data_IF_084069240425
#
_entry.id   IF_084069240425
#
_cell.length_a   1.000
_cell.length_b   1.000
_cell.length_c   1.000
_cell.angle_alpha   90.00
_cell.angle_beta   90.00
_cell.angle_gamma   90.00
#
_symmetry.space_group_name_H-M   'P 1'
#
loop_
_entity.id
_entity.type
_entity.pdbx_description
1 polymer ?
#
# COMPACT_ATOMS: atom_id res chain seq x y z
N UNK A 1 -16.56 1.05 4.49
CA UNK A 1 -17.68 1.63 5.10
C UNK A 1 -18.96 1.52 3.95
N UNK A 2 -20.04 1.03 4.53
CA UNK A 2 -21.39 0.99 3.84
C UNK A 2 -22.20 2.82 4.00
N UNK A 3 -23.11 2.79 3.25
CA UNK A 3 -24.15 4.08 3.77
C UNK A 3 -24.93 4.03 4.81
N UNK A 4 -25.00 2.81 5.34
CA UNK A 4 -25.32 2.82 6.52
C UNK A 4 -24.54 2.53 7.83
N UNK A 5 -23.59 3.36 7.64
CA UNK A 5 -22.19 3.42 8.30
C UNK A 5 -21.70 1.98 8.77
N UNK A 6 -21.62 0.91 8.26
CA UNK A 6 -21.12 -0.75 8.92
C UNK A 6 -19.98 -0.42 8.27
N UNK A 7 -18.68 -0.88 9.38
CA UNK A 7 -17.67 -1.08 8.90
C UNK A 7 -17.85 -2.35 8.56
N UNK A 8 -17.06 -3.06 7.54
CA UNK A 8 -16.62 -4.59 7.00
C UNK A 8 -15.31 -4.69 6.92
N UNK A 9 -14.41 -5.04 7.69
CA UNK A 9 -13.16 -5.05 8.09
C UNK A 9 -12.65 -6.42 7.56
N UNK A 10 -11.54 -6.38 6.66
CA UNK A 10 -10.57 -7.72 5.90
C UNK A 10 -8.84 -7.42 6.38
N UNK A 11 -8.63 -8.56 7.20
CA UNK A 11 -7.46 -8.33 7.18
C UNK A 11 -6.30 -10.02 6.75
N UNK A 12 -5.49 -9.30 6.33
CA UNK A 12 -4.30 -10.65 6.48
C UNK A 12 -2.86 -10.14 7.21
N UNK A 13 -2.14 -11.20 7.23
CA UNK A 13 -0.76 -10.72 7.98
C UNK A 13 -0.52 -11.33 6.95
N UNK A 14 0.43 -10.63 6.32
CA UNK A 14 1.97 -10.44 5.67
C UNK A 14 2.60 -11.47 6.47
N UNK A 15 3.74 -11.81 5.08
CA UNK A 15 4.65 -13.17 5.48
C UNK A 15 5.55 -12.62 6.09
N UNK A 16 5.99 -11.27 5.80
CA UNK A 16 7.33 -10.73 6.39
C UNK A 16 6.60 -8.81 6.23
N UNK A 17 7.71 -8.36 7.63
CA UNK A 17 7.24 -6.99 7.91
C UNK A 17 7.48 -5.73 6.64
N UNK A 18 6.67 -4.97 6.14
CA UNK A 18 7.38 -4.21 5.84
C UNK A 18 7.37 -3.21 5.53
N UNK A 19 8.19 -1.94 4.98
CA UNK A 19 7.34 -0.25 5.03
C UNK A 19 7.14 0.44 3.38
N UNK A 20 6.78 -0.89 2.37
CA UNK A 20 6.57 -0.97 1.49
C UNK A 20 5.70 0.03 0.89
N UNK A 21 4.95 1.22 0.41
CA UNK A 21 3.68 1.30 0.37
C UNK A 21 3.03 0.34 -1.23
N UNK A 22 3.97 0.24 -1.93
CA UNK A 22 3.35 -0.96 -3.12
C UNK A 22 2.97 -2.12 -2.27
N UNK A 23 3.51 -2.61 -1.13
CA UNK A 23 3.39 -4.25 -0.99
C UNK A 23 1.87 -3.80 -0.47
N UNK A 24 1.87 -2.98 0.67
CA UNK A 24 0.80 -2.61 1.31
C UNK A 24 -0.21 -2.89 0.30
N UNK A 25 -0.17 -1.52 -0.60
CA UNK A 25 -1.20 -1.50 -1.47
C UNK A 25 -1.40 -2.83 -2.38
N UNK A 26 -0.81 -3.75 -2.69
CA UNK A 26 -0.93 -4.54 -3.93
C UNK A 26 -1.95 -6.11 -2.31
N UNK A 27 -1.47 -6.23 -1.21
CA UNK A 27 -2.18 -6.82 -0.49
C UNK A 27 -3.70 -5.77 -0.18
N UNK A 28 -3.99 -4.70 0.23
CA UNK A 28 -4.86 -4.23 0.34
C UNK A 28 -6.25 -4.64 -1.46
N UNK A 29 -5.27 -4.05 -2.39
CA UNK A 29 -6.11 -4.60 -3.79
C UNK A 29 -6.69 -5.94 -3.38
N UNK A 30 -5.99 -7.04 -3.41
CA UNK A 30 -6.41 -8.59 -2.96
C UNK A 30 -7.71 -8.44 -1.87
N UNK A 31 -7.56 -8.61 -1.16
CA UNK A 31 -8.35 -8.38 -0.07
C UNK A 31 -10.09 -6.94 -0.84
N UNK A 32 -9.37 -6.48 -1.21
CA UNK A 32 -10.89 -5.41 -1.54
C UNK A 32 -11.36 -6.54 -3.36
N UNK A 33 -10.87 -7.00 -3.70
CA UNK A 33 -11.22 -7.74 -5.23
C UNK A 33 -12.21 -8.85 -4.75
N UNK A 34 -11.85 -9.50 -3.54
CA UNK A 34 -12.97 -10.50 -2.94
C UNK A 34 -14.25 -10.06 -2.84
N UNK A 35 -14.34 -8.38 -2.18
CA UNK A 35 -15.72 -7.63 -1.98
C UNK A 35 -16.52 -6.97 -3.17
N UNK A 36 -15.54 -7.28 -4.25
CA UNK A 36 -16.34 -6.40 -5.28
C UNK A 36 -17.21 -7.28 -6.36
N UNK A 37 -18.42 -6.97 -5.67
CA UNK A 37 -19.53 -8.32 -5.78
C UNK A 37 -20.87 -6.92 -5.79
N UNK A 38 -20.33 -6.02 -6.55
CA UNK A 38 -21.51 -4.92 -6.79
C UNK A 38 -22.09 -4.09 -5.37
N UNK A 39 -21.32 -4.48 -4.50
CA UNK A 39 -21.69 -3.21 -2.82
C UNK A 39 -21.29 -1.87 -2.97
N UNK A 40 -21.63 -1.01 -2.70
CA UNK A 40 -21.50 0.45 -2.87
C UNK A 40 -21.00 0.74 -1.73
N UNK A 41 -19.33 1.21 -1.79
CA UNK A 41 -18.41 1.55 -0.34
C UNK A 41 -18.36 2.85 -0.45
N UNK A 42 -18.89 4.04 0.58
CA UNK A 42 -18.76 5.26 0.59
C UNK A 42 -17.34 5.86 1.73
N UNK A 43 -16.65 4.67 1.67
CA UNK A 43 -15.27 4.74 2.47
C UNK A 43 -14.06 3.64 2.15
N UNK A 44 -13.20 3.84 1.99
CA UNK A 44 -12.60 2.44 2.12
C UNK A 44 -10.90 3.19 2.76
N UNK A 45 -10.47 2.37 4.05
CA UNK A 45 -9.46 2.55 4.11
C UNK A 45 -8.28 1.39 4.70
N UNK A 46 -7.16 1.78 4.66
CA UNK A 46 -6.03 0.65 5.28
C UNK A 46 -5.28 1.05 6.31
N UNK A 47 -5.14 -0.13 7.06
CA UNK A 47 -4.96 0.23 8.43
C UNK A 47 -3.95 -1.03 8.76
N UNK A 48 -2.77 -0.41 9.26
CA UNK A 48 -1.49 -1.44 9.69
C UNK A 48 -1.56 -1.70 11.62
N UNK A 49 -1.13 -3.08 11.51
CA UNK A 49 -0.65 -3.32 12.92
C UNK A 49 0.29 -4.14 13.17
N UNK A 50 1.01 -4.44 14.40
CA UNK A 50 1.99 -5.27 14.55
C UNK A 50 3.08 -4.75 13.93
N UNK A 51 3.14 -3.65 13.77
CA UNK A 51 4.48 -2.47 13.42
C UNK A 51 5.65 -3.23 14.33
N UNK A 52 6.69 -3.15 13.41
CA UNK A 52 8.32 -3.63 14.60
C UNK A 52 9.40 -2.51 13.95
N UNK A 53 10.07 -2.93 14.54
CA UNK A 53 11.67 -2.26 14.35
C UNK A 53 11.73 -1.86 12.17
N UNK A 54 12.13 -1.02 12.08
CA UNK A 54 12.19 -0.59 10.83
C UNK A 54 13.35 -1.51 10.14
N UNK A 55 14.21 -1.65 10.80
CA UNK A 55 15.43 -2.56 10.23
C UNK A 55 15.15 -3.70 9.90
N UNK A 56 14.01 -4.57 10.60
CA UNK A 56 13.69 -5.60 10.09
C UNK A 56 12.22 -6.16 8.47
N UNK A 57 12.10 -4.59 8.38
CA UNK A 57 11.44 -4.63 7.39
C UNK A 57 12.02 -5.11 5.71
N UNK A 58 11.15 -5.60 5.26
CA UNK A 58 11.30 -5.40 4.20
C UNK A 58 12.60 -7.11 3.32
N UNK A 59 12.72 -8.24 4.01
CA UNK A 59 13.91 -9.45 4.00
C UNK A 59 14.14 -9.25 2.74
N UNK A 60 15.62 -9.54 2.11
CA UNK A 60 15.93 -10.26 1.47
C UNK A 60 15.02 -11.59 0.68
N UNK A 61 14.47 -11.52 -0.27
CA UNK A 61 13.80 -12.81 -0.77
C UNK A 61 14.50 -13.29 -2.18
N UNK A 62 15.28 -14.66 -1.94
CA UNK A 62 15.40 -15.22 -3.29
C UNK A 62 14.34 -15.78 -3.95
N UNK A 63 12.90 -15.64 -3.66
CA UNK A 63 11.91 -16.20 -5.06
C UNK A 63 11.34 -15.19 -5.55
N UNK A 64 11.93 -14.11 -5.33
CA UNK A 64 11.50 -12.49 -5.94
C UNK A 64 12.59 -11.73 -6.53
N UNK A 65 13.31 -12.26 -7.46
CA UNK A 65 14.50 -11.11 -7.76
C UNK A 65 14.05 -9.95 -8.74
N UNK A 66 13.09 -9.18 -8.39
CA UNK A 66 12.39 -8.40 -8.77
C UNK A 66 12.47 -7.18 -7.47
N UNK A 67 12.20 -8.09 -6.44
CA UNK A 67 11.50 -7.61 -5.63
C UNK A 67 12.50 -6.47 -5.27
N UNK A 68 13.38 -5.91 -5.06
CA UNK A 68 14.75 -5.29 -4.68
C UNK A 68 14.70 -4.15 -5.58
N UNK A 69 14.52 -4.27 -7.35
CA UNK A 69 14.27 -3.37 -7.78
C UNK A 69 13.30 -1.88 -7.48
N UNK A 70 12.06 -2.66 -7.09
CA UNK A 70 10.81 -2.01 -6.57
C UNK A 70 11.19 -1.18 -5.68
N UNK A 71 11.69 -1.56 -4.57
CA UNK A 71 11.74 -1.57 -3.32
C UNK A 71 13.10 -0.06 -3.43
N UNK A 72 13.72 -0.39 -4.37
CA UNK A 72 14.80 0.93 -4.27
C UNK A 72 13.81 1.52 -5.33
N UNK A 73 13.13 1.67 -6.39
CA UNK A 73 12.43 2.61 -6.49
C UNK A 73 11.44 3.12 -6.00
N UNK A 74 10.93 2.62 -4.54
CA UNK A 74 9.86 3.48 -3.43
C UNK A 74 11.16 4.05 -2.81
N UNK A 75 12.04 3.78 -2.48
CA UNK A 75 13.37 4.38 -1.72
C UNK A 75 13.51 5.52 -2.10
N UNK A 76 13.83 5.72 -3.72
CA UNK A 76 14.34 6.60 -3.92
C UNK A 76 13.61 7.57 -4.27
N UNK A 77 11.95 7.21 -4.24
CA UNK A 77 10.83 8.68 -4.02
C UNK A 77 10.70 9.11 -3.03
N UNK A 78 11.38 7.79 -2.19
CA UNK A 78 11.04 8.56 -0.03
C UNK A 78 12.01 10.04 -0.24
N UNK A 79 13.21 9.98 -0.79
CA UNK A 79 14.16 10.67 -0.83
C UNK A 79 13.80 11.56 -1.20
N UNK A 80 13.32 11.40 -2.40
CA UNK A 80 12.84 12.89 -3.48
C UNK A 80 11.86 13.46 -2.53
N UNK A 81 10.52 13.05 -2.09
CA UNK A 81 9.85 13.44 -1.05
C UNK A 81 10.63 14.31 -0.13
N UNK A 82 11.21 13.09 0.96
CA UNK A 82 11.97 14.43 2.15
C UNK A 82 13.13 15.47 1.82
N UNK A 83 13.80 15.38 0.42
CA UNK A 83 14.29 16.61 -0.20
C UNK A 83 13.31 17.62 -0.49
N UNK A 84 12.61 17.41 -0.98
CA UNK A 84 11.16 18.18 -2.34
C UNK A 84 9.71 18.37 -1.57
N UNK A 85 9.76 17.78 -0.72
CA UNK A 85 7.99 17.64 -0.56
C UNK A 85 7.20 16.52 -0.99
N UNK A 86 6.26 16.00 0.05
CA UNK A 86 5.29 14.91 -0.51
C UNK A 86 4.86 15.00 -1.95
N UNK A 87 4.71 16.09 -1.74
CA UNK A 87 3.68 16.70 -3.43
C UNK A 87 4.94 16.34 -4.89
N UNK A 88 6.41 16.15 -4.63
CA UNK A 88 7.58 16.50 -5.41
C UNK A 88 6.95 15.36 -6.49
N UNK A 89 6.49 14.17 -6.07
CA UNK A 89 6.26 12.91 -6.85
C UNK A 89 5.15 12.18 -6.13
N UNK A 90 4.18 11.82 -7.19
CA UNK A 90 3.05 11.18 -7.26
C UNK A 90 2.80 9.90 -8.08
N UNK A 91 2.19 8.84 -7.60
CA UNK A 91 1.87 7.83 -8.78
C UNK A 91 1.10 8.11 -9.92
N UNK A 92 1.76 7.82 -10.74
CA UNK A 92 0.27 8.75 -12.12
C UNK A 92 -1.16 7.48 -11.90
N UNK A 93 -1.54 6.49 -10.82
CA UNK A 93 -2.42 6.16 -10.68
C UNK A 93 -3.43 7.11 -10.00
N UNK A 94 -3.07 8.06 -9.16
CA UNK A 94 -3.33 9.21 -8.48
C UNK A 94 -3.53 10.33 -9.17
N UNK A 95 -2.94 10.40 -10.43
CA UNK A 95 -3.65 11.61 -11.28
C UNK A 95 -4.66 11.62 -12.31
N UNK A 96 -5.79 12.27 -11.39
CA UNK A 96 -7.05 12.28 -11.97
C UNK A 96 -6.73 13.63 -13.22
N UNK A 97 -7.21 12.92 -14.29
CA UNK A 97 -6.99 14.46 -15.58
C UNK A 97 -7.88 15.09 -14.84
N UNK A 98 -8.23 16.44 -15.12
CA UNK A 98 -8.64 17.30 -14.33
C UNK A 98 -9.29 17.56 -15.71
N UNK A 99 -10.53 17.38 -15.89
CA UNK A 99 -11.95 17.77 -16.36
C UNK A 99 -12.17 19.01 -16.05
#
# INVERSE_FOLDING_TARGET
RRADFQILPRSRRLPDPTRLANIIYRFAEELLAKEINGTAYRLLGVGLSGLVDATLADPLSLADPDAERRADAERALDHVRERFGTDAISKGRGLSKRG
#
